data_IF_674270434671
#
_entry.id   IF_674270434671
#
_cell.length_a   1.000
_cell.length_b   1.000
_cell.length_c   1.000
_cell.angle_alpha   90.00
_cell.angle_beta   90.00
_cell.angle_gamma   90.00
#
_symmetry.space_group_name_H-M   'P 1'
#
loop_
_entity.id
_entity.type
_entity.pdbx_description
1 polymer ?
#
# COMPACT_ATOMS: atom_id res chain seq x y z
N UNK A 1 15.47 -7.68 0.74
CA UNK A 1 14.66 -6.10 0.09
C UNK A 1 13.87 -5.76 0.54
N UNK A 2 14.24 -4.32 0.37
CA UNK A 2 13.35 -3.73 1.31
C UNK A 2 12.05 -3.33 0.53
N UNK A 3 12.07 -3.06 -0.92
CA UNK A 3 11.15 -3.14 -1.55
C UNK A 3 10.57 -4.16 -2.89
N UNK A 4 9.48 -4.94 -2.43
CA UNK A 4 8.77 -5.89 -3.81
C UNK A 4 8.05 -5.44 -4.92
N UNK A 5 8.88 -5.87 -6.08
CA UNK A 5 7.88 -5.33 -7.30
C UNK A 5 6.68 -6.52 -6.85
N UNK A 6 5.65 -6.46 -7.45
CA UNK A 6 4.40 -7.17 -7.67
C UNK A 6 3.81 -7.25 -8.99
N UNK A 7 3.34 -8.10 -9.44
CA UNK A 7 2.70 -8.81 -10.47
C UNK A 7 1.50 -9.60 -10.05
N UNK A 8 1.18 -9.90 -11.21
CA UNK A 8 -0.12 -10.94 -11.34
C UNK A 8 0.24 -12.03 -10.16
N UNK A 9 1.42 -12.75 -10.04
CA UNK A 9 1.93 -14.29 -9.61
C UNK A 9 2.28 -14.24 -8.77
N UNK A 10 1.90 -12.73 -7.67
CA UNK A 10 3.02 -12.54 -6.41
C UNK A 10 1.65 -11.56 -5.54
N UNK A 11 1.27 -11.10 -6.25
CA UNK A 11 0.16 -9.93 -5.68
C UNK A 11 -0.60 -10.68 -4.29
N UNK A 12 -1.07 -11.92 -4.66
CA UNK A 12 -1.99 -12.17 -3.61
C UNK A 12 -1.31 -12.71 -2.52
N UNK A 13 -0.01 -13.83 -2.58
CA UNK A 13 0.56 -14.29 -2.01
C UNK A 13 0.88 -13.44 -1.09
N UNK A 14 1.46 -12.08 -1.43
CA UNK A 14 2.39 -11.20 -0.56
C UNK A 14 1.65 -10.27 0.27
N UNK A 15 0.35 -10.39 0.12
CA UNK A 15 -0.57 -9.78 1.25
C UNK A 15 -1.38 -10.99 1.75
N UNK A 16 -1.85 -12.18 1.87
CA UNK A 16 -2.53 -13.08 2.26
C UNK A 16 -1.49 -13.46 3.75
N UNK A 17 -0.08 -13.76 3.17
CA UNK A 17 1.17 -13.91 3.98
C UNK A 17 1.86 -13.18 4.87
N UNK A 18 1.20 -12.19 5.08
CA UNK A 18 2.24 -11.00 5.48
C UNK A 18 0.74 -9.89 6.42
N UNK A 19 0.84 -9.72 7.55
CA UNK A 19 -0.14 -8.78 8.10
C UNK A 19 -0.25 -7.23 7.71
N UNK A 20 1.35 -6.99 7.51
CA UNK A 20 1.04 -5.48 7.31
C UNK A 20 2.19 -4.88 5.72
N UNK A 21 1.35 -4.93 4.96
CA UNK A 21 1.63 -4.32 3.57
C UNK A 21 1.59 -3.10 3.03
N UNK A 22 2.30 -1.98 2.72
CA UNK A 22 2.02 -1.12 1.53
C UNK A 22 2.88 -1.02 0.35
N UNK A 23 1.78 -0.57 -0.11
CA UNK A 23 2.15 -0.54 -2.05
C UNK A 23 1.84 0.30 -2.37
N UNK A 24 2.83 0.87 -3.14
CA UNK A 24 3.47 1.88 -4.15
C UNK A 24 3.04 2.12 -5.47
N UNK A 25 1.68 2.16 -5.96
CA UNK A 25 1.14 2.50 -7.61
C UNK A 25 2.06 3.27 -8.47
N UNK A 26 2.49 2.91 -8.92
CA UNK A 26 3.56 4.45 -9.42
C UNK A 26 3.59 3.81 -10.96
N UNK A 27 4.12 4.66 -11.91
CA UNK A 27 4.62 4.39 -13.26
C UNK A 27 6.47 4.84 -13.66
N UNK A 28 7.01 4.69 -14.64
CA UNK A 28 8.18 5.39 -15.08
C UNK A 28 8.02 6.44 -15.01
N UNK A 29 6.99 6.99 -16.21
CA UNK A 29 7.42 8.35 -16.88
C UNK A 29 6.54 9.34 -15.98
N UNK A 30 6.03 8.98 -14.54
CA UNK A 30 5.09 9.94 -13.49
C UNK A 30 6.22 10.49 -12.72
N UNK A 31 6.63 11.97 -12.76
CA UNK A 31 7.35 13.26 -12.47
C UNK A 31 7.19 12.76 -10.62
N UNK A 32 5.89 12.99 -9.89
CA UNK A 32 5.65 12.85 -8.33
C UNK A 32 5.98 11.34 -7.95
N UNK A 33 5.58 10.51 -8.73
CA UNK A 33 6.28 9.03 -7.88
C UNK A 33 8.03 9.06 -8.32
N UNK A 34 8.45 9.16 -9.35
CA UNK A 34 10.18 9.31 -8.99
C UNK A 34 10.52 10.63 -7.82
N UNK A 35 9.66 11.34 -7.40
CA UNK A 35 10.08 11.84 -6.31
C UNK A 35 9.38 11.04 -4.73
N UNK A 36 8.49 10.79 -5.34
CA UNK A 36 8.45 9.85 -4.12
C UNK A 36 9.19 8.50 -3.44
N UNK A 37 9.81 7.99 -4.88
CA UNK A 37 10.61 6.85 -4.70
C UNK A 37 11.27 6.61 -3.54
N UNK A 38 12.37 7.55 -3.51
CA UNK A 38 13.50 7.76 -2.58
C UNK A 38 12.70 7.71 -1.00
N UNK A 39 11.94 8.68 -0.78
CA UNK A 39 11.03 8.04 0.58
C UNK A 39 10.46 6.81 0.55
N UNK A 40 9.80 6.32 0.11
CA UNK A 40 9.45 4.93 0.16
C UNK A 40 10.45 4.19 0.71
N UNK A 41 11.53 4.21 -0.49
CA UNK A 41 12.78 3.40 -0.26
C UNK A 41 13.38 3.43 0.93
N UNK A 42 13.34 4.91 1.44
CA UNK A 42 13.92 4.97 3.10
C UNK A 42 12.96 4.78 3.68
N UNK A 43 11.76 4.73 3.89
CA UNK A 43 11.28 3.95 5.14
C UNK A 43 10.94 2.07 4.85
N UNK A 44 10.77 1.65 3.82
CA UNK A 44 11.33 0.45 3.46
C UNK A 44 12.47 0.11 4.65
N UNK A 45 13.64 0.77 4.47
CA UNK A 45 14.64 0.13 5.43
C UNK A 45 14.59 0.52 6.78
N UNK A 46 13.94 1.57 6.85
CA UNK A 46 13.67 1.61 8.71
C UNK A 46 12.63 0.66 9.16
N UNK A 47 11.78 0.45 8.65
CA UNK A 47 10.56 -0.73 9.40
C UNK A 47 10.60 -1.77 8.43
N UNK A 48 11.58 -2.54 9.22
CA UNK A 48 11.65 -3.96 8.76
C UNK A 48 11.07 -5.13 8.68
N UNK A 49 9.98 -4.56 9.74
CA UNK A 49 8.76 -5.54 10.34
C UNK A 49 7.43 -5.98 9.15
N UNK A 50 7.48 -4.33 8.15
CA UNK A 50 6.78 -4.16 7.21
C UNK A 50 7.21 -4.25 6.06
N UNK A 51 6.50 -5.27 5.04
CA UNK A 51 6.44 -5.50 3.96
C UNK A 51 6.15 -4.40 2.70
N UNK A 52 7.17 -3.36 2.01
CA UNK A 52 6.86 -2.40 1.04
C UNK A 52 6.94 -3.12 -0.35
N UNK A 53 6.15 -2.38 -0.98
CA UNK A 53 6.15 -3.36 -2.46
C UNK A 53 5.52 -2.17 -3.26
N UNK A 54 5.95 -2.44 -4.59
CA UNK A 54 5.11 -1.70 -5.73
C UNK A 54 4.64 -1.76 -7.21
N UNK A 55 3.65 -1.68 -7.33
CA UNK A 55 3.46 -1.99 -8.75
C UNK A 55 3.60 -1.06 -9.94
N UNK A 56 4.12 -1.76 -10.57
CA UNK A 56 4.29 -0.41 -11.97
C UNK A 56 2.47 -0.77 -12.86
N UNK A 57 2.20 0.47 -12.80
CA UNK A 57 0.70 0.29 -13.30
C UNK A 57 0.61 0.33 -15.10
N UNK A 58 1.88 0.47 -15.98
CA UNK A 58 2.19 0.66 -16.85
C UNK A 58 2.23 -0.83 -17.33
N UNK A 59 2.69 -2.20 -16.77
CA UNK A 59 3.09 -3.05 -17.00
C UNK A 59 1.74 -3.87 -16.78
N UNK A 60 1.53 -3.60 -15.55
CA UNK A 60 0.49 -4.69 -14.49
C UNK A 60 -1.01 -3.78 -14.51
N UNK A 61 -1.42 -3.39 -15.55
CA UNK A 61 -3.26 -2.86 -15.62
C UNK A 61 -4.11 -3.83 -15.34
N UNK A 62 -3.69 -4.70 -15.39
CA UNK A 62 -4.89 -6.32 -14.68
C UNK A 62 -5.13 -5.53 -13.51
N UNK A 63 -4.07 -5.13 -12.09
CA UNK A 63 -3.86 -5.21 -11.18
C UNK A 63 -4.42 -3.72 -10.85
N UNK A 64 -3.84 -2.62 -11.63
CA UNK A 64 -4.36 -1.39 -11.16
C UNK A 64 -5.56 -1.33 -11.47
N UNK A 65 -6.37 -1.39 -12.27
CA UNK A 65 -7.94 -1.96 -12.82
C UNK A 65 -8.79 -2.74 -11.64
N UNK A 66 -8.00 -3.71 -11.09
CA UNK A 66 -9.21 -4.49 -9.98
C UNK A 66 -9.00 -3.69 -8.90
N UNK A 67 -7.55 -2.66 -8.34
CA UNK A 67 -7.87 -1.38 -7.31
C UNK A 67 -8.58 -0.23 -7.65
N UNK A 68 -8.82 -0.06 -8.52
CA UNK A 68 -9.08 1.09 -9.22
C UNK A 68 -8.38 1.98 -9.30
N UNK A 69 -7.02 2.18 -9.50
CA UNK A 69 -6.21 3.14 -9.42
C UNK A 69 -6.58 4.41 -10.73
N UNK A 70 -6.93 5.25 -10.41
CA UNK A 70 -6.84 6.38 -11.55
C UNK A 70 -6.15 7.27 -11.28
N UNK A 71 -5.37 7.76 -10.46
CA UNK A 71 -4.37 8.42 -10.47
C UNK A 71 -2.71 7.84 -9.85
N UNK A 72 -1.84 8.24 -10.39
CA UNK A 72 -0.32 8.11 -9.61
C UNK A 72 0.71 8.83 -9.34
N UNK A 73 1.16 8.86 -8.09
CA UNK A 73 1.62 7.38 -7.38
C UNK A 73 0.00 7.36 -6.28
N UNK A 74 -0.41 6.53 -6.25
CA UNK A 74 -1.34 6.00 -5.61
C UNK A 74 -0.94 4.89 -4.18
N UNK A 75 -1.51 5.30 -2.88
CA UNK A 75 -0.44 5.06 -1.84
C UNK A 75 -1.75 4.26 -0.68
N UNK A 76 -1.42 2.61 -1.32
CA UNK A 76 -2.00 1.83 -0.11
C UNK A 76 -1.82 0.75 0.84
N UNK A 77 -2.21 0.57 2.10
CA UNK A 77 -1.97 0.33 3.23
C UNK A 77 -2.95 -0.71 3.32
N UNK A 78 -2.10 -1.67 3.63
CA UNK A 78 -2.86 -3.42 4.04
C UNK A 78 -2.99 -3.34 5.97
N UNK A 79 -3.41 -3.94 6.44
CA UNK A 79 -3.37 -4.65 7.65
C UNK A 79 -4.43 -5.95 8.04
N UNK A 80 -3.82 -7.10 7.91
CA UNK A 80 -4.36 -8.14 7.94
C UNK A 80 -5.45 -8.47 7.19
N UNK A 81 -4.61 -8.41 5.51
CA UNK A 81 -5.44 -8.66 4.38
C UNK A 81 -6.27 -7.19 4.14
N UNK A 82 -6.82 -6.39 4.88
CA UNK A 82 -8.04 -5.12 4.77
C UNK A 82 -7.27 -4.04 4.40
N UNK A 83 -7.50 -3.29 3.52
CA UNK A 83 -7.46 -2.30 3.25
C UNK A 83 -7.77 -0.89 4.19
N UNK A 84 -6.49 -0.41 5.10
CA UNK A 84 -7.31 0.74 5.57
C UNK A 84 -6.73 1.82 5.29
N UNK A 85 -6.30 2.25 4.35
CA UNK A 85 -5.77 3.31 3.24
C UNK A 85 -5.58 3.63 2.17
N UNK A 86 -6.07 3.91 1.38
CA UNK A 86 -6.10 4.26 -0.19
C UNK A 86 -5.97 5.67 -0.85
N UNK A 87 -4.92 6.61 -0.57
CA UNK A 87 -5.05 7.81 -1.36
C UNK A 87 -4.17 8.23 -2.67
N UNK A 88 -4.54 8.90 -3.59
CA UNK A 88 -3.72 9.19 -4.23
C UNK A 88 -2.62 10.54 -3.93
N UNK A 89 -1.36 10.66 -4.56
CA UNK A 89 -0.43 11.40 -3.81
C UNK A 89 0.74 10.96 -3.13
N UNK A 90 1.90 11.58 -3.27
CA UNK A 90 3.27 11.69 -2.60
C UNK A 90 2.91 12.72 -1.58
N UNK A 91 4.05 12.26 -0.37
CA UNK A 91 4.32 12.97 0.76
C UNK A 91 5.41 13.14 1.04
N UNK A 92 5.56 13.93 1.81
CA UNK A 92 7.07 13.74 2.66
C UNK A 92 7.49 12.87 3.46
N UNK A 93 8.71 12.43 3.74
CA UNK A 93 9.38 11.75 4.50
C UNK A 93 8.28 11.58 5.83
N UNK A 94 8.65 12.58 6.87
CA UNK A 94 8.18 12.73 8.07
C UNK A 94 6.95 12.55 8.27
N UNK A 95 5.69 12.74 7.10
CA UNK A 95 4.26 12.52 7.28
C UNK A 95 3.98 11.15 6.58
N UNK A 96 4.72 10.57 5.97
CA UNK A 96 4.50 8.77 5.55
C UNK A 96 5.12 8.11 6.86
N UNK A 97 5.98 8.78 7.53
CA UNK A 97 6.40 7.78 8.98
C UNK A 97 5.63 8.12 9.86
N UNK A 98 4.42 9.48 9.92
CA UNK A 98 3.59 9.38 10.68
C UNK A 98 2.26 8.64 10.44
N UNK A 99 1.97 8.41 9.09
CA UNK A 99 1.44 8.06 8.50
C UNK A 99 0.95 6.24 8.92
N UNK A 100 2.50 5.62 9.00
CA UNK A 100 2.89 3.84 9.08
C UNK A 100 2.96 4.11 10.74
N UNK A 101 3.25 4.78 11.56
CA UNK A 101 2.79 4.71 12.84
C UNK A 101 1.12 4.70 13.37
N UNK A 102 0.63 5.63 12.84
CA UNK A 102 -0.83 5.14 12.93
C UNK A 102 -1.28 3.78 12.50
N UNK A 103 -1.06 3.53 10.95
CA UNK A 103 -1.29 2.41 10.58
C UNK A 103 -1.13 1.31 11.70
N UNK A 104 0.27 1.26 12.10
CA UNK A 104 0.65 0.11 13.09
C UNK A 104 -0.11 -0.06 14.33
N UNK A 105 -0.71 1.53 14.87
CA UNK A 105 -1.33 1.46 15.71
C UNK A 105 -2.94 0.81 15.73
N UNK A 106 -3.15 0.52 14.64
CA UNK A 106 -4.60 -0.17 14.36
C UNK A 106 -5.33 -0.89 15.27
N UNK A 107 -6.29 -1.08 16.09
CA UNK A 107 -6.63 -2.04 16.40
C UNK A 107 -7.51 -2.87 15.49
N UNK A 108 -7.08 -3.65 15.22
CA UNK A 108 -7.46 -4.44 13.86
C UNK A 108 -8.96 -5.47 14.02
N UNK A 109 -9.10 -5.83 15.41
CA UNK A 109 -10.28 -6.43 15.26
C UNK A 109 -11.35 -5.21 15.68
N UNK A 110 -11.26 -4.29 16.50
CA UNK A 110 -12.37 -2.92 15.94
C UNK A 110 -12.33 -2.79 14.13
N UNK A 111 -11.22 -2.53 13.68
CA UNK A 111 -11.47 -2.57 12.26
C UNK A 111 -12.32 -3.31 11.32
N UNK A 112 -12.16 -4.74 11.96
CA UNK A 112 -12.97 -5.71 11.57
C UNK A 112 -14.70 -5.81 11.86
N UNK A 113 -14.70 -5.81 13.40
CA UNK A 113 -16.07 -5.23 13.89
C UNK A 113 -16.73 -4.20 12.78
N UNK A 114 -16.08 -3.18 12.85
CA UNK A 114 -16.85 -1.78 12.39
C UNK A 114 -17.24 -2.10 10.68
N UNK A 115 -16.10 -2.98 9.86
CA UNK A 115 -16.36 -3.24 8.41
C UNK A 115 -17.69 -3.77 8.73
N UNK A 116 -17.80 -5.06 9.33
CA UNK A 116 -18.95 -6.08 9.82
C UNK A 116 -20.16 -4.99 9.94
N UNK A 117 -19.97 -4.01 10.71
CA UNK A 117 -21.34 -3.30 10.84
C UNK A 117 -22.03 -2.49 9.81
N UNK A 118 -20.81 -2.05 8.70
CA UNK A 118 -21.02 -1.06 7.81
C UNK A 118 -21.44 -1.78 6.29
N UNK A 119 -21.46 -3.30 6.47
CA UNK A 119 -21.74 -4.27 5.59
C UNK A 119 -23.02 -4.83 5.83
N UNK A 120 -24.25 -4.14 4.99
CA UNK A 120 -25.42 -5.16 5.55
C UNK A 120 -25.21 -6.40 5.04
N UNK A 121 -25.79 -7.59 5.92
CA UNK A 121 -25.73 -9.04 5.29
C UNK A 121 -27.16 -8.80 4.46
N UNK A 122 -26.98 -9.52 2.98
CA UNK A 122 -27.63 -9.83 1.85
C UNK A 122 -28.51 -10.94 2.26
#
# INVERSE_FOLDING_TARGET
MPVLELNESNLESTINDNPFVIIDFWAPWCGPCRGFAPVFEAAAEKHAGIVFAKVNTQDEQGIAGQFQIRSIPTLMIFRDQVIIYSQPGSMPAGQFDELIARAAELDMDQVRADITKEQPQA
#
